data_IF_162778876572
#
_entry.id   IF_162778876572
#
_cell.length_a   1.000
_cell.length_b   1.000
_cell.length_c   1.000
_cell.angle_alpha   90.00
_cell.angle_beta   90.00
_cell.angle_gamma   90.00
#
_symmetry.space_group_name_H-M   'P 1'
#
loop_
_entity.id
_entity.type
_entity.pdbx_description
1 polymer ?
#
# COMPACT_ATOMS: atom_id res chain seq x y z
N UNK A 1 -5.86 -16.46 -15.34
CA UNK A 1 -6.48 -15.05 -14.24
C UNK A 1 -5.91 -14.80 -13.27
N UNK A 2 -4.72 -15.14 -12.86
CA UNK A 2 -3.45 -14.51 -11.95
C UNK A 2 -2.72 -13.08 -12.72
N UNK A 3 -2.53 -13.52 -13.94
CA UNK A 3 -2.11 -12.08 -14.57
C UNK A 3 -3.09 -10.77 -14.59
N UNK A 4 -4.14 -11.22 -15.12
CA UNK A 4 -4.98 -10.43 -15.02
C UNK A 4 -5.15 -9.31 -13.49
N UNK A 5 -5.54 -10.07 -12.72
CA UNK A 5 -5.61 -9.49 -11.39
C UNK A 5 -3.90 -8.94 -10.75
N UNK A 6 -2.89 -9.46 -11.52
CA UNK A 6 -1.42 -8.95 -11.36
C UNK A 6 -1.66 -7.02 -11.68
N UNK A 7 -2.02 -7.68 -13.21
CA UNK A 7 -2.16 -6.42 -14.47
C UNK A 7 -2.82 -5.09 -13.63
N UNK A 8 -4.57 -5.39 -13.05
CA UNK A 8 -5.05 -4.56 -12.25
C UNK A 8 -4.58 -3.82 -10.64
N UNK A 9 -3.89 -4.69 -10.15
CA UNK A 9 -3.23 -4.58 -9.15
C UNK A 9 -1.78 -3.81 -8.96
N UNK A 10 -0.98 -3.96 -10.18
CA UNK A 10 -0.19 -3.06 -10.85
C UNK A 10 -1.02 -1.49 -11.04
N UNK A 11 -1.80 -1.61 -11.53
CA UNK A 11 -2.11 0.02 -12.52
C UNK A 11 -2.61 0.40 -11.10
N UNK A 12 -3.30 0.02 -9.79
CA UNK A 12 -4.09 0.52 -8.78
C UNK A 12 -2.76 1.27 -8.14
N UNK A 13 -1.79 0.36 -7.97
CA UNK A 13 -0.86 0.76 -7.01
C UNK A 13 0.14 2.05 -7.84
N UNK A 14 -0.07 2.16 -9.09
CA UNK A 14 0.64 3.17 -10.05
C UNK A 14 -0.08 4.53 -9.68
N UNK A 15 -1.45 4.10 -9.93
CA UNK A 15 -2.07 5.53 -9.77
C UNK A 15 -2.49 5.78 -7.54
N UNK A 16 -2.03 5.17 -7.12
CA UNK A 16 -2.17 5.42 -5.33
C UNK A 16 -0.73 6.15 -5.47
N UNK A 17 0.32 5.56 -6.07
CA UNK A 17 1.90 6.14 -6.04
C UNK A 17 1.42 7.76 -6.69
N UNK A 18 0.94 7.62 -7.45
CA UNK A 18 0.89 9.16 -8.14
C UNK A 18 0.26 9.94 -7.35
N UNK A 19 -1.14 9.78 -6.80
CA UNK A 19 -1.90 10.64 -5.49
C UNK A 19 -1.03 10.83 -4.78
N UNK A 20 -0.57 9.93 -3.68
CA UNK A 20 1.00 10.02 -2.62
C UNK A 20 1.57 11.33 -3.09
N UNK A 21 2.53 11.17 -4.06
CA UNK A 21 3.04 11.92 -5.08
C UNK A 21 3.02 13.33 -5.32
N UNK A 22 1.78 13.07 -5.80
CA UNK A 22 1.37 14.63 -6.18
C UNK A 22 0.48 15.27 -5.42
N UNK A 23 0.58 14.85 -3.89
CA UNK A 23 0.05 15.07 -2.51
C UNK A 23 1.13 15.85 -1.64
N UNK A 24 1.15 14.58 -0.95
CA UNK A 24 1.32 15.06 0.87
C UNK A 24 3.17 13.52 0.74
N UNK A 25 3.36 13.44 -0.51
CA UNK A 25 4.51 12.74 -0.80
C UNK A 25 5.49 13.31 -1.31
N UNK A 26 7.11 12.72 -1.32
CA UNK A 26 7.87 13.30 -2.63
C UNK A 26 8.30 11.50 -2.75
N UNK A 27 8.33 11.22 -4.12
CA UNK A 27 8.87 10.13 -4.61
C UNK A 27 8.68 8.81 -3.85
N UNK A 28 7.63 8.47 -3.44
CA UNK A 28 7.16 7.09 -2.27
C UNK A 28 7.13 6.05 -3.70
N UNK A 29 7.34 5.25 -3.28
CA UNK A 29 7.71 3.75 -4.59
C UNK A 29 6.42 2.85 -3.91
N UNK A 30 4.83 2.51 -4.71
CA UNK A 30 3.85 1.51 -3.71
C UNK A 30 4.17 0.35 -4.66
N UNK A 31 4.44 -0.59 -4.26
CA UNK A 31 4.50 -1.99 -5.02
C UNK A 31 3.21 -2.74 -4.40
N UNK A 32 2.90 -3.77 -5.73
CA UNK A 32 1.78 -4.51 -5.70
C UNK A 32 2.26 -6.13 -5.64
N UNK A 33 2.50 -7.24 -4.57
CA UNK A 33 2.88 -8.08 -4.16
C UNK A 33 2.09 -9.12 -4.08
N UNK A 34 2.25 -10.20 -4.82
CA UNK A 34 1.61 -11.94 -4.67
C UNK A 34 2.00 -12.35 -3.40
N UNK A 35 1.05 -12.33 -2.76
CA UNK A 35 1.10 -13.52 -1.56
C UNK A 35 1.12 -14.79 -1.74
N UNK A 36 2.25 -15.79 -1.18
CA UNK A 36 2.59 -16.90 -1.74
C UNK A 36 1.91 -17.93 -1.19
N UNK A 37 1.15 -17.45 -0.21
CA UNK A 37 -0.12 -18.10 0.53
C UNK A 37 -1.01 -17.47 1.45
N UNK A 38 -2.10 -18.10 0.81
CA UNK A 38 -3.46 -16.99 1.56
C UNK A 38 -4.49 -18.22 1.09
N UNK A 39 -4.94 -18.52 1.88
CA UNK A 39 -6.43 -19.44 2.34
C UNK A 39 -7.43 -18.95 2.01
N UNK A 40 -7.90 -17.65 1.20
CA UNK A 40 -8.71 -17.30 0.62
C UNK A 40 -8.66 -17.28 -1.15
N UNK A 41 -7.48 -17.45 -1.59
CA UNK A 41 -6.81 -17.92 -2.73
C UNK A 41 -5.96 -16.30 -3.34
N UNK A 42 -5.65 -16.00 -4.51
CA UNK A 42 -4.30 -14.71 -4.79
C UNK A 42 -4.90 -14.20 -3.99
N UNK A 43 -4.32 -13.23 -3.27
CA UNK A 43 -4.28 -11.81 -2.52
C UNK A 43 -2.84 -10.99 -3.16
N UNK A 44 -2.96 -10.04 -3.74
CA UNK A 44 -1.76 -9.38 -3.17
C UNK A 44 -1.72 -7.91 -2.19
N UNK A 45 -0.67 -7.64 -2.03
CA UNK A 45 -0.80 -6.76 -1.41
C UNK A 45 0.10 -5.50 -1.69
N UNK A 46 -0.48 -4.47 -1.52
CA UNK A 46 0.05 -3.02 -1.65
C UNK A 46 0.94 -2.29 -0.55
N UNK A 47 1.58 -1.12 -1.02
CA UNK A 47 2.46 -0.75 -0.01
C UNK A 47 3.77 -0.27 0.08
N UNK A 48 4.66 0.48 0.46
CA UNK A 48 5.84 0.62 0.51
C UNK A 48 6.52 -0.50 0.85
N UNK A 49 8.03 -0.32 0.23
CA UNK A 49 8.96 -1.45 1.25
C UNK A 49 8.73 -2.94 0.80
N UNK A 50 7.64 -2.80 0.25
CA UNK A 50 7.09 -4.41 -0.45
C UNK A 50 7.87 -5.34 -1.22
N UNK A 51 8.54 -6.29 -1.19
CA UNK A 51 9.30 -7.53 -1.70
C UNK A 51 8.48 -9.10 -2.69
N UNK A 52 8.88 -9.72 -2.95
CA UNK A 52 8.98 -10.61 -3.09
C UNK A 52 9.53 -11.65 -1.54
N UNK A 53 10.23 -10.86 -1.14
CA UNK A 53 10.56 -11.84 0.36
C UNK A 53 9.74 -11.15 1.14
N UNK A 54 9.29 -9.78 1.52
CA UNK A 54 8.38 -9.77 2.78
C UNK A 54 7.03 -9.14 1.72
N UNK A 55 6.10 -9.84 1.38
CA UNK A 55 5.26 -9.46 0.59
C UNK A 55 3.87 -8.58 2.08
N UNK A 56 3.93 -8.85 3.14
CA UNK A 56 3.10 -8.73 3.89
C UNK A 56 3.58 -7.16 4.96
N UNK A 57 4.77 -6.81 4.85
CA UNK A 57 5.18 -6.34 6.26
C UNK A 57 5.62 -4.69 5.13
N UNK A 58 4.56 -3.81 4.84
CA UNK A 58 4.77 -2.51 4.72
C UNK A 58 6.10 -1.64 5.64
N UNK A 59 6.39 -0.56 4.76
CA UNK A 59 7.60 -0.22 5.38
C UNK A 59 6.82 1.80 5.40
N UNK A 60 6.87 2.38 6.10
CA UNK A 60 6.41 4.00 6.50
C UNK A 60 7.08 4.23 5.78
N UNK A 61 6.23 5.71 5.17
CA UNK A 61 7.22 6.65 4.58
C UNK A 61 6.52 7.80 5.11
N UNK A 62 7.56 8.85 4.47
CA UNK A 62 7.22 10.47 5.35
C UNK A 62 6.68 11.13 4.49
N UNK A 63 5.56 12.15 5.38
CA UNK A 63 4.50 13.00 4.53
C UNK A 63 5.61 14.10 4.67
N UNK A 64 5.64 14.49 2.91
CA UNK A 64 6.31 16.20 2.32
C UNK A 64 5.09 16.62 1.77
N UNK A 65 4.40 17.74 2.47
CA UNK A 65 3.74 18.64 2.33
C UNK A 65 4.44 20.09 1.68
N UNK A 66 5.76 19.98 1.71
CA UNK A 66 7.05 21.11 1.74
C UNK A 66 7.91 20.60 1.54
N UNK A 67 8.96 21.09 1.36
CA UNK A 67 10.68 20.47 1.25
C UNK A 67 11.53 20.99 2.36
N UNK A 68 10.29 21.23 3.71
CA UNK A 68 11.28 20.95 5.16
C UNK A 68 11.36 19.87 5.74
N UNK A 69 11.75 19.29 7.06
CA UNK A 69 11.91 18.41 7.66
C UNK A 69 10.80 17.84 7.46
N UNK A 70 10.13 16.22 6.98
CA UNK A 70 9.25 15.57 7.64
C UNK A 70 8.43 15.79 8.98
N UNK A 71 7.31 15.92 9.74
CA UNK A 71 6.78 15.91 11.00
C UNK A 71 6.06 15.02 11.28
N UNK A 72 5.30 13.90 9.87
CA UNK A 72 4.54 13.22 10.18
C UNK A 72 5.17 12.13 9.46
N UNK A 73 4.45 10.89 9.94
CA UNK A 73 5.05 9.70 8.67
C UNK A 73 3.36 8.67 8.37
N UNK A 74 3.95 7.84 7.35
CA UNK A 74 2.35 7.32 7.36
C UNK A 74 2.51 5.81 6.43
N UNK A 75 1.92 4.65 7.48
CA UNK A 75 1.66 3.37 7.09
C UNK A 75 0.76 3.26 6.12
N UNK A 76 0.69 2.61 4.97
CA UNK A 76 -0.20 2.47 4.15
C UNK A 76 -0.40 0.97 3.15
N UNK A 77 -1.47 0.15 3.80
CA UNK A 77 -1.52 -1.05 2.94
C UNK A 77 -2.99 -1.13 2.36
N UNK A 78 -3.32 -1.82 1.00
CA UNK A 78 -3.98 -2.69 0.96
C UNK A 78 -3.99 -3.92 0.83
N UNK A 79 -5.06 -4.98 1.00
CA UNK A 79 -4.66 -6.23 0.16
C UNK A 79 -5.82 -6.53 -0.60
N UNK A 80 -5.89 -6.97 -1.77
CA UNK A 80 -6.40 -6.89 -3.41
C UNK A 80 -6.36 -7.94 -3.78
N UNK A 81 -7.83 -8.31 -3.84
CA UNK A 81 -8.55 -9.99 -4.63
C UNK A 81 -9.34 -9.48 -5.07
N UNK A 82 -9.54 -10.49 -6.44
CA UNK A 82 -11.10 -10.47 -7.03
C UNK A 82 -12.17 -10.30 -5.99
N UNK A 83 -13.10 -9.68 -6.30
CA UNK A 83 -14.16 -10.06 -6.07
C UNK A 83 -15.00 -11.37 -5.74
N UNK A 84 -15.87 -11.63 -4.80
CA UNK A 84 -17.05 -13.02 -5.26
C UNK A 84 -17.27 -14.00 -6.49
N UNK A 85 -17.56 -12.82 -7.45
CA UNK A 85 -17.81 -13.32 -9.03
C UNK A 85 -16.83 -13.22 -9.60
N UNK A 86 -15.36 -13.44 -9.00
CA UNK A 86 -14.31 -13.33 -9.92
C UNK A 86 -13.96 -12.93 -10.89
N UNK A 87 -14.41 -11.61 -11.04
CA UNK A 87 -14.54 -10.40 -12.63
C UNK A 87 -13.93 -9.24 -12.20
N UNK A 88 -13.97 -8.39 -11.06
CA UNK A 88 -13.14 -6.97 -10.90
C UNK A 88 -12.37 -7.39 -9.30
N UNK A 89 -11.16 -6.55 -9.14
CA UNK A 89 -10.54 -6.14 -8.65
C UNK A 89 -10.98 -5.32 -7.30
N UNK A 90 -11.04 -6.07 -6.36
CA UNK A 90 -11.43 -5.64 -4.95
C UNK A 90 -10.55 -4.87 -3.81
N UNK A 91 -10.85 -3.77 -2.92
CA UNK A 91 -10.21 -3.75 -1.58
C UNK A 91 -10.78 -4.67 -1.00
N UNK A 92 -9.83 -5.51 -0.82
CA UNK A 92 -10.56 -6.48 1.13
C UNK A 92 -10.13 -6.18 2.36
N UNK A 93 -9.05 -5.88 2.45
CA UNK A 93 -8.73 -4.38 3.52
C UNK A 93 -7.97 -3.45 3.32
N UNK A 94 -7.91 -2.66 3.90
CA UNK A 94 -6.85 -1.55 4.16
C UNK A 94 -6.77 -1.07 5.25
N UNK A 95 -5.40 -0.56 5.13
CA UNK A 95 -4.86 0.09 6.82
C UNK A 95 -4.02 1.30 6.19
N UNK A 96 -4.76 2.54 6.55
CA UNK A 96 -3.41 3.61 6.84
C UNK A 96 -3.85 4.60 7.70
N UNK A 97 -2.43 4.70 8.56
CA UNK A 97 -1.88 5.21 9.53
C UNK A 97 -0.90 6.27 9.37
N UNK A 98 -1.20 7.50 10.27
CA UNK A 98 -0.18 8.65 10.25
C UNK A 98 0.39 8.56 11.41
N UNK A 99 1.85 8.51 11.99
CA UNK A 99 2.63 8.64 13.32
C UNK A 99 3.04 9.76 12.96
N UNK A 100 3.65 10.87 14.19
CA UNK A 100 3.87 11.75 15.19
C UNK A 100 5.46 11.58 14.41
N UNK A 101 6.16 10.56 14.47
CA UNK A 101 7.89 9.48 14.56
C UNK A 101 7.68 8.59 14.03
N UNK A 102 8.88 8.46 13.34
CA UNK A 102 9.45 7.66 12.42
C UNK A 102 9.54 6.51 12.80
N UNK A 103 9.12 6.21 14.11
CA UNK A 103 9.47 4.69 14.78
C UNK A 103 7.90 4.01 14.57
N UNK A 104 7.09 5.15 14.35
CA UNK A 104 5.64 4.54 14.33
C UNK A 104 5.31 4.43 16.18
N UNK A 105 5.93 4.92 16.98
CA UNK A 105 5.00 5.05 18.15
C UNK A 105 4.32 5.51 18.55
N UNK A 106 4.09 6.92 17.77
CA UNK A 106 2.87 7.91 17.93
C UNK A 106 2.05 7.97 17.07
N UNK A 107 0.85 7.05 16.77
CA UNK A 107 0.04 7.08 15.99
C UNK A 107 -0.69 8.40 16.25
N UNK A 108 -0.93 9.30 15.24
CA UNK A 108 -2.19 10.29 15.37
C UNK A 108 -3.20 10.03 14.46
N UNK A 109 -3.52 8.81 13.80
CA UNK A 109 -4.52 8.45 13.34
C UNK A 109 -4.75 6.87 12.70
N UNK A 110 -5.79 6.49 12.51
CA UNK A 110 -5.93 4.81 11.78
C UNK A 110 -7.29 5.04 11.07
N UNK A 111 -7.47 4.55 10.04
CA UNK A 111 -8.58 3.85 9.32
C UNK A 111 -8.61 2.30 8.85
#
# INVERSE_FOLDING_TARGET
MTSELERQARAFAQELQKTLNGTVCQHVRIAAVLRPRSEAGPVFTLGHGLTRVNPTQPEAFPLRVDNRRPRAWMNLSFQLRLDDEGSYLAVHSSYCAIFADEDLETCLRSL
#
